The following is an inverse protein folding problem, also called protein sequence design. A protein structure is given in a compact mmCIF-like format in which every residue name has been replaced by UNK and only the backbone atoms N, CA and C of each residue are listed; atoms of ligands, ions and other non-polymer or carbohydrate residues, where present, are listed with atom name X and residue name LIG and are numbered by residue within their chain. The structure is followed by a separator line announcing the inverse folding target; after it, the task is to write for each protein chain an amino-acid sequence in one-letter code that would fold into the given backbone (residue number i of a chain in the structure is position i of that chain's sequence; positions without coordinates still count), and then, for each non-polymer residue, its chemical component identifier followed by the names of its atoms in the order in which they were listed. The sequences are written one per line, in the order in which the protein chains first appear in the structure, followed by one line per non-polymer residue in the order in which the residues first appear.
data_IF_807408348286
#
_entry.id   IF_807408348286
#
_cell.length_a   1.000
_cell.length_b   1.000
_cell.length_c   1.000
_cell.angle_alpha   90.00
_cell.angle_beta   90.00
_cell.angle_gamma   90.00
#
_symmetry.space_group_name_H-M   'P 1'
#
loop_
_entity.id
_entity.type
_entity.pdbx_description
1 polymer ?
#
# COMPACT_ATOMS: atom_id res chain seq x y z
N UNK A 1 -0.94 19.14 10.56
CA UNK A 1 0.30 18.42 10.67
C UNK A 1 1.23 18.54 9.95
N UNK A 2 2.42 19.09 9.44
CA UNK A 2 2.96 19.22 8.68
C UNK A 2 4.12 18.29 7.71
N UNK A 3 4.04 17.74 6.46
CA UNK A 3 3.89 16.76 5.82
C UNK A 3 5.73 16.70 6.07
N UNK A 4 6.21 15.80 6.31
CA UNK A 4 7.79 15.39 6.24
C UNK A 4 8.27 15.99 5.46
N UNK A 5 9.50 16.22 5.51
CA UNK A 5 10.39 16.80 4.03
C UNK A 5 11.66 15.65 3.94
N UNK A 6 11.05 15.23 2.90
CA UNK A 6 12.15 14.26 1.97
C UNK A 6 13.00 14.85 1.68
N UNK A 7 14.36 14.05 1.89
CA UNK A 7 16.40 14.79 1.81
C UNK A 7 16.92 13.86 0.80
N UNK A 8 16.26 12.16 1.13
CA UNK A 8 17.20 11.38 -0.03
C UNK A 8 15.94 10.31 -0.26
N UNK A 9 15.80 9.59 -1.72
CA UNK A 9 15.17 8.54 -1.94
C UNK A 9 16.14 7.24 -2.89
N UNK A 10 16.26 6.33 -2.20
CA UNK A 10 16.98 5.09 -2.73
C UNK A 10 15.98 3.99 -3.53
N UNK A 11 16.15 3.88 -4.57
CA UNK A 11 15.31 2.48 -4.92
C UNK A 11 15.97 1.39 -4.31
N UNK A 12 15.32 0.69 -4.30
CA UNK A 12 15.85 -0.76 -3.48
C UNK A 12 15.67 -2.29 -4.37
N UNK A 13 14.91 -1.74 -4.79
CA UNK A 13 14.38 -2.94 -5.82
C UNK A 13 12.97 -2.21 -7.14
N UNK A 14 12.87 -2.88 -8.17
CA UNK A 14 11.83 -3.03 -9.46
C UNK A 14 11.27 -4.15 -9.95
N UNK A 15 10.42 -4.63 -9.02
CA UNK A 15 9.49 -5.55 -10.08
C UNK A 15 8.64 -5.14 -10.46
N UNK A 16 8.50 -4.91 -11.56
CA UNK A 16 7.88 -5.07 -12.95
C UNK A 16 6.96 -3.37 -12.65
N UNK A 17 6.05 -3.26 -11.82
CA UNK A 17 5.03 -2.13 -11.54
C UNK A 17 5.62 -1.90 -10.05
N UNK A 18 6.19 -2.72 -9.73
CA UNK A 18 6.06 -2.46 -8.33
C UNK A 18 7.51 -1.29 -7.95
N UNK A 19 7.63 -0.90 -6.73
CA UNK A 19 8.44 -0.56 -6.23
C UNK A 19 9.13 -0.33 -4.99
N UNK A 20 10.17 -0.78 -4.61
CA UNK A 20 10.66 -0.78 -3.45
C UNK A 20 11.72 0.23 -3.14
N UNK A 21 11.37 1.33 -2.17
CA UNK A 21 12.25 2.46 -1.97
C UNK A 21 12.77 2.93 -0.63
N UNK A 22 14.00 3.21 -0.07
CA UNK A 22 14.75 3.89 1.17
C UNK A 22 14.88 5.22 1.49
N UNK A 23 13.53 6.12 1.84
CA UNK A 23 13.59 7.37 2.34
C UNK A 23 14.53 7.73 3.65
N UNK A 24 15.06 8.93 3.07
CA UNK A 24 15.90 9.80 4.36
C UNK A 24 14.71 11.00 4.56
N UNK A 25 14.14 11.00 5.80
CA UNK A 25 13.14 11.91 6.48
C UNK A 25 13.51 13.01 7.76
N UNK A 26 13.52 14.00 7.54
CA UNK A 26 13.29 14.84 8.63
C UNK A 26 11.88 14.99 8.82
N UNK A 27 11.69 14.47 9.93
CA UNK A 27 10.33 14.72 10.74
C UNK A 27 9.82 16.15 11.22
N UNK A 28 8.24 16.38 11.67
CA UNK A 28 8.28 17.70 11.90
C UNK A 28 8.80 18.25 13.47
N UNK A 29 9.40 17.54 13.87
CA UNK A 29 10.21 17.88 15.03
C UNK A 29 11.62 18.52 14.97
N UNK A 30 11.66 17.70 13.96
CA UNK A 30 13.58 18.35 13.23
C UNK A 30 14.19 17.14 13.28
N UNK A 31 13.78 15.83 13.89
CA UNK A 31 14.67 14.77 14.02
C UNK A 31 14.94 14.05 12.79
N UNK A 32 15.73 13.66 12.04
CA UNK A 32 16.43 12.85 11.01
C UNK A 32 16.03 11.38 11.12
N UNK A 33 14.85 10.51 10.31
CA UNK A 33 14.86 9.05 10.10
C UNK A 33 15.51 9.08 9.11
N UNK A 34 16.80 8.28 9.64
CA UNK A 34 17.47 8.01 7.81
C UNK A 34 17.37 6.83 7.17
N UNK A 35 16.49 5.94 7.82
CA UNK A 35 15.76 5.06 7.01
C UNK A 35 13.96 4.66 7.32
N UNK A 36 13.31 5.08 6.23
CA UNK A 36 12.02 4.65 5.79
C UNK A 36 11.62 4.11 4.74
N UNK A 37 11.35 2.54 4.77
CA UNK A 37 10.82 1.96 3.72
C UNK A 37 9.66 2.05 3.21
N UNK A 38 9.44 2.17 2.12
CA UNK A 38 8.28 2.19 1.25
C UNK A 38 7.51 1.63 -0.39
N UNK A 39 7.04 0.68 0.02
CA UNK A 39 6.53 0.16 -0.64
C UNK A 39 5.34 0.72 -1.76
N UNK A 40 5.40 0.45 -3.29
CA UNK A 40 5.11 1.50 -4.09
C UNK A 40 4.26 0.53 -5.10
N UNK A 41 3.22 0.61 -5.25
CA UNK A 41 2.08 -0.26 -6.07
C UNK A 41 1.05 0.38 -6.95
N UNK A 42 0.97 0.19 -7.74
CA UNK A 42 0.01 0.92 -9.05
C UNK A 42 -1.46 1.01 -8.08
N UNK A 43 -2.41 1.90 -8.43
CA UNK A 43 -3.36 2.10 -7.72
C UNK A 43 -4.75 1.23 -7.97
N UNK A 44 -5.25 1.12 -7.04
CA UNK A 44 -6.26 -0.20 -7.01
C UNK A 44 -7.96 0.58 -6.01
N UNK A 45 -8.90 0.23 -6.43
CA UNK A 45 -10.11 0.35 -6.34
C UNK A 45 -11.17 -0.92 -5.50
N UNK A 46 -11.83 -0.72 -4.58
CA UNK A 46 -12.49 -1.54 -3.76
C UNK A 46 -13.97 -1.47 -4.50
N UNK A 47 -14.50 -2.60 -4.58
CA UNK A 47 -15.96 -1.72 -4.49
C UNK A 47 -17.25 -2.33 -3.67
N UNK A 48 -18.30 -1.45 -3.50
CA UNK A 48 -19.26 -2.00 -2.30
C UNK A 48 -20.04 -2.12 -3.30
N UNK A 49 -20.40 -3.15 -3.51
CA UNK A 49 -21.60 -3.42 -4.78
C UNK A 49 -22.76 -4.09 -3.80
N UNK A 50 -23.95 -3.62 -3.83
CA UNK A 50 -25.03 -4.30 -2.76
C UNK A 50 -26.05 -4.43 -3.69
N UNK A 51 -26.83 -5.40 -3.66
CA UNK A 51 -27.98 -6.30 -4.15
C UNK A 51 -29.31 -5.27 -3.77
N UNK A 52 -30.24 -5.61 -4.37
CA UNK A 52 -31.97 -4.58 -4.38
C UNK A 52 -32.33 -5.31 -2.67
N UNK A 53 -31.71 -6.49 -2.12
CA UNK A 53 -32.19 -6.81 -0.65
C UNK A 53 -31.55 -6.39 0.37
N UNK A 54 -30.45 -5.66 -0.42
CA UNK A 54 -29.34 -4.93 0.99
C UNK A 54 -27.97 -6.26 1.23
N UNK A 55 -27.78 -6.82 0.30
CA UNK A 55 -26.69 -8.00 0.70
C UNK A 55 -25.27 -7.31 -0.08
N UNK A 56 -24.26 -7.65 0.29
CA UNK A 56 -22.70 -7.08 -0.17
C UNK A 56 -22.44 -8.37 -0.96
N UNK A 57 -22.35 -8.10 -2.60
CA UNK A 57 -21.30 -8.61 -3.56
C UNK A 57 -20.05 -9.32 -2.97
N UNK A 58 -19.26 -10.18 -2.48
CA UNK A 58 -18.14 -10.29 -2.45
C UNK A 58 -17.34 -11.22 -3.39
N UNK A 59 -16.26 -11.77 -3.52
CA UNK A 59 -15.32 -12.62 -4.48
C UNK A 59 -14.83 -13.40 -3.63
N UNK A 60 -14.82 -14.82 -3.79
CA UNK A 60 -13.74 -15.68 -2.72
C UNK A 60 -12.86 -16.25 -3.81
N UNK A 61 -11.39 -15.29 -3.36
CA UNK A 61 -9.85 -15.35 -3.96
C UNK A 61 -8.73 -15.88 -3.26
N UNK A 62 -7.90 -16.37 -3.79
CA UNK A 62 -6.99 -17.32 -3.13
C UNK A 62 -5.64 -16.50 -3.23
N UNK A 63 -5.04 -15.53 -2.56
CA UNK A 63 -3.91 -14.80 -1.84
C UNK A 63 -2.95 -15.95 -1.81
N UNK A 64 -1.80 -15.94 -2.60
CA UNK A 64 -0.55 -16.42 -2.53
C UNK A 64 0.34 -16.56 -1.12
N UNK A 65 0.19 -15.13 -1.07
CA UNK A 65 1.07 -14.67 0.15
C UNK A 65 0.58 -15.04 1.41
N UNK A 66 -0.57 -15.54 1.75
CA UNK A 66 -1.25 -16.03 3.01
C UNK A 66 -1.90 -17.43 2.59
N UNK A 67 -1.31 -18.11 1.56
CA UNK A 67 -1.62 -19.30 1.41
C UNK A 67 -3.13 -20.20 1.51
N UNK A 68 -4.07 -19.14 1.14
CA UNK A 68 -5.75 -19.26 1.46
C UNK A 68 -6.34 -18.58 0.72
N UNK A 69 -7.81 -18.94 0.85
CA UNK A 69 -8.90 -18.51 -0.14
C UNK A 69 -9.20 -17.56 1.35
N UNK A 70 -9.98 -16.46 0.53
CA UNK A 70 -10.41 -15.16 1.12
C UNK A 70 -11.95 -14.60 0.79
N UNK A 71 -12.47 -14.37 1.69
CA UNK A 71 -13.85 -13.31 1.06
C UNK A 71 -13.17 -12.13 1.21
N UNK A 72 -13.37 -11.72 -0.45
CA UNK A 72 -12.65 -9.80 -0.21
C UNK A 72 -13.93 -8.93 -1.00
N UNK A 73 -13.47 -7.51 -1.20
CA UNK A 73 -14.43 -6.67 -1.86
C UNK A 73 -13.96 -7.07 -3.35
N UNK A 74 -14.88 -6.99 -4.31
CA UNK A 74 -14.32 -7.12 -5.66
C UNK A 74 -13.17 -5.95 -5.69
#
# INVERSE_FOLDING_TARGET
MSKWKMLETTELAKLGPFRIRQDKCQLPDGRIMPKYYVVEFPDWVHVIAITPEGMMVLVDQYRHAAEGRFLELP
#
